data_IF_146938650049
#
_entry.id   IF_146938650049
#
_cell.length_a   1.000
_cell.length_b   1.000
_cell.length_c   1.000
_cell.angle_alpha   90.00
_cell.angle_beta   90.00
_cell.angle_gamma   90.00
#
_symmetry.space_group_name_H-M   'P 1'
#
loop_
_entity.id
_entity.type
_entity.pdbx_description
1 polymer ?
#
# COMPACT_ATOMS: atom_id res chain seq x y z
N UNK A 1 -76.26 6.22 37.94
CA UNK A 1 -76.31 7.40 37.19
C UNK A 1 -75.09 7.99 36.52
N UNK A 2 -75.39 7.75 35.42
CA UNK A 2 -74.23 8.35 34.51
C UNK A 2 -73.87 9.99 34.65
N UNK A 3 -72.21 10.32 34.79
CA UNK A 3 -71.97 11.68 34.13
C UNK A 3 -71.06 11.06 33.18
N UNK A 4 -71.01 11.86 32.10
CA UNK A 4 -69.95 12.10 30.94
C UNK A 4 -69.90 13.92 31.35
N UNK A 5 -68.64 14.38 31.02
CA UNK A 5 -68.39 14.27 29.29
C UNK A 5 -66.95 15.58 29.41
N UNK A 6 -65.65 15.02 29.01
CA UNK A 6 -65.03 16.42 28.14
C UNK A 6 -64.24 17.55 29.16
N UNK A 7 -63.24 17.85 28.41
CA UNK A 7 -61.50 17.68 27.04
C UNK A 7 -60.85 18.18 27.59
N UNK A 8 -59.37 17.60 27.12
CA UNK A 8 -58.12 18.20 26.68
C UNK A 8 -57.40 18.79 27.48
N UNK A 9 -55.97 18.81 27.17
CA UNK A 9 -54.67 19.27 27.02
C UNK A 9 -53.73 18.62 26.88
N UNK A 10 -53.00 18.21 25.92
CA UNK A 10 -51.81 19.01 24.95
C UNK A 10 -50.81 18.22 25.63
N UNK A 11 -49.86 17.93 24.59
CA UNK A 11 -48.50 17.70 24.53
C UNK A 11 -47.32 17.86 25.56
N UNK A 12 -46.53 17.35 26.38
CA UNK A 12 -45.09 17.50 26.90
C UNK A 12 -44.32 16.32 26.96
N UNK A 13 -43.97 15.57 25.93
CA UNK A 13 -42.60 14.65 25.99
C UNK A 13 -41.43 15.42 25.60
N UNK A 14 -40.76 15.85 26.70
CA UNK A 14 -39.74 15.99 26.97
C UNK A 14 -38.44 15.26 27.33
N UNK A 15 -38.04 14.03 26.56
CA UNK A 15 -36.90 13.42 27.21
C UNK A 15 -35.66 14.42 26.77
N UNK A 16 -35.07 14.82 27.79
CA UNK A 16 -34.09 15.74 28.22
C UNK A 16 -32.69 14.57 27.93
N UNK A 17 -33.06 14.37 26.30
CA UNK A 17 -31.46 13.90 25.60
C UNK A 17 -30.73 15.34 25.83
N UNK A 18 -29.64 15.19 26.73
CA UNK A 18 -28.00 15.72 26.62
C UNK A 18 -27.86 15.54 25.08
N UNK A 19 -27.65 16.13 23.92
CA UNK A 19 -26.11 16.21 22.92
C UNK A 19 -24.83 15.83 23.80
N UNK A 20 -24.80 15.02 24.86
CA UNK A 20 -22.83 14.81 25.05
C UNK A 20 -22.10 14.48 23.54
N UNK A 21 -20.97 15.28 23.55
CA UNK A 21 -20.30 15.35 22.07
C UNK A 21 -20.14 14.40 21.79
N UNK A 22 -20.21 13.11 20.39
CA UNK A 22 -20.22 11.91 20.46
C UNK A 22 -18.88 11.85 20.16
N UNK A 23 -17.80 12.20 20.87
CA UNK A 23 -16.31 12.20 20.44
C UNK A 23 -15.72 10.29 20.15
N UNK A 24 -16.42 9.15 19.53
CA UNK A 24 -16.90 7.88 19.31
C UNK A 24 -16.38 7.44 18.56
N UNK A 25 -16.83 8.42 17.16
CA UNK A 25 -17.07 7.89 15.81
C UNK A 25 -15.91 7.92 14.96
N UNK A 26 -14.90 8.78 15.22
CA UNK A 26 -13.92 9.46 14.55
C UNK A 26 -12.94 7.95 14.47
N UNK A 27 -12.46 7.14 15.39
CA UNK A 27 -11.88 6.20 15.67
C UNK A 27 -11.83 5.30 14.83
N UNK A 28 -13.19 4.69 14.85
CA UNK A 28 -13.48 3.56 13.53
C UNK A 28 -13.46 4.05 12.32
N UNK A 29 -13.51 5.18 11.47
CA UNK A 29 -13.54 5.65 10.17
C UNK A 29 -12.23 5.67 9.84
N UNK A 30 -11.20 6.57 10.73
CA UNK A 30 -9.94 6.24 10.45
C UNK A 30 -9.04 4.68 10.83
N UNK A 31 -9.51 4.02 11.21
CA UNK A 31 -9.08 2.59 10.89
C UNK A 31 -9.77 2.11 9.93
N UNK A 32 -10.98 2.00 9.85
CA UNK A 32 -11.06 1.77 8.38
C UNK A 32 -10.87 1.90 6.73
N UNK A 33 -10.57 3.61 6.89
CA UNK A 33 -9.45 4.12 5.78
C UNK A 33 -8.26 3.62 6.05
N UNK A 34 -7.93 2.84 6.52
CA UNK A 34 -6.01 2.69 6.97
C UNK A 34 -5.83 1.26 6.12
N UNK A 35 -6.53 0.47 6.97
CA UNK A 35 -7.01 -0.70 6.59
C UNK A 35 -6.90 -0.97 4.90
N UNK A 36 -8.18 0.24 4.12
CA UNK A 36 -8.28 0.30 2.47
C UNK A 36 -6.99 0.37 1.80
N UNK A 37 -6.40 2.10 2.48
CA UNK A 37 -4.63 2.02 1.66
C UNK A 37 -3.55 1.15 1.74
N UNK A 38 -3.73 0.14 3.35
CA UNK A 38 -2.89 -0.80 2.99
C UNK A 38 -2.55 -2.03 2.08
N UNK A 39 -4.17 -2.21 1.68
CA UNK A 39 -4.26 -2.91 0.54
C UNK A 39 -4.30 -2.71 -0.53
N UNK A 40 -4.63 -1.43 -0.94
CA UNK A 40 -4.31 -0.69 -2.06
C UNK A 40 -2.35 -0.73 -2.61
N UNK A 41 -1.78 -0.58 -1.58
CA UNK A 41 -0.28 -0.47 -1.59
C UNK A 41 -0.18 -1.83 -2.18
N UNK A 42 -0.28 -2.93 -1.67
CA UNK A 42 0.02 -3.87 -1.57
C UNK A 42 0.01 -4.48 -2.72
N UNK A 43 -1.29 -4.47 -3.56
CA UNK A 43 -2.04 -4.74 -4.83
C UNK A 43 -1.07 -4.25 -5.92
N UNK A 44 -0.32 -2.58 -5.58
CA UNK A 44 -0.06 -2.12 -6.23
C UNK A 44 1.84 -2.47 -6.61
N UNK A 45 2.44 -2.64 -5.31
CA UNK A 45 3.18 -3.15 -5.25
C UNK A 45 3.81 -4.53 -6.31
N UNK A 46 2.45 -5.48 -5.95
CA UNK A 46 2.27 -6.94 -6.76
C UNK A 46 2.47 -6.67 -8.42
N UNK A 47 1.31 -5.49 -8.93
CA UNK A 47 1.68 -5.45 -10.29
C UNK A 47 3.11 -4.52 -10.87
N UNK A 48 3.70 -3.93 -9.68
CA UNK A 48 4.98 -3.70 -9.51
C UNK A 48 5.97 -5.06 -10.18
N UNK A 49 6.31 -5.70 -9.17
CA UNK A 49 6.60 -6.57 -9.24
C UNK A 49 6.72 -7.62 -10.10
N UNK A 50 5.35 -7.95 -10.74
CA UNK A 50 4.97 -9.08 -11.96
C UNK A 50 5.41 -8.37 -12.84
N UNK A 51 6.08 -7.17 -13.18
CA UNK A 51 5.80 -6.14 -14.52
C UNK A 51 7.00 -5.56 -14.55
N UNK A 52 8.49 -6.04 -14.89
CA UNK A 52 9.49 -5.07 -14.99
C UNK A 52 9.50 -4.41 -15.70
N UNK A 53 10.02 -2.76 -15.20
CA UNK A 53 9.85 -1.77 -15.90
C UNK A 53 8.53 -0.67 -16.06
N UNK A 54 7.36 -1.34 -15.23
CA UNK A 54 6.43 -0.61 -15.83
C UNK A 54 6.51 0.14 -14.45
N UNK A 55 6.75 0.11 -12.84
CA UNK A 55 6.78 1.50 -12.24
C UNK A 55 8.37 1.60 -11.99
N UNK A 56 8.35 3.01 -11.70
CA UNK A 56 9.41 3.57 -11.45
C UNK A 56 10.86 3.94 -10.71
N UNK A 57 12.12 3.93 -10.94
CA UNK A 57 12.90 3.89 -9.77
C UNK A 57 12.21 3.59 -8.16
N UNK A 58 11.94 5.54 -8.06
CA UNK A 58 11.16 6.18 -6.97
C UNK A 58 10.05 5.03 -6.42
N UNK A 59 9.06 4.83 -7.25
CA UNK A 59 7.53 4.13 -6.78
C UNK A 59 8.20 2.79 -6.76
N UNK A 60 9.57 2.00 -7.19
CA UNK A 60 9.63 0.79 -6.29
C UNK A 60 10.69 0.89 -4.90
N UNK A 61 10.99 2.17 -4.47
CA UNK A 61 11.40 2.28 -3.62
C UNK A 61 10.82 2.41 -2.19
N UNK A 62 10.13 3.82 -2.71
CA UNK A 62 8.78 4.15 -1.69
C UNK A 62 7.54 2.70 -1.71
N UNK A 63 7.61 1.78 -2.42
CA UNK A 63 6.37 1.14 -2.07
C UNK A 63 7.46 -0.44 -1.27
N UNK A 64 8.41 -0.65 -1.94
CA UNK A 64 9.40 -1.12 -1.18
C UNK A 64 9.04 -0.89 0.36
N UNK A 65 9.75 0.26 0.88
CA UNK A 65 9.94 1.01 2.23
C UNK A 65 8.46 0.82 3.10
N UNK A 66 7.59 1.19 2.06
CA UNK A 66 6.17 1.42 2.87
C UNK A 66 5.77 -0.31 3.14
N UNK A 67 6.15 -1.64 2.51
CA UNK A 67 6.16 -2.93 2.66
C UNK A 67 6.78 -3.08 3.97
N UNK A 68 7.86 -3.21 3.84
CA UNK A 68 8.82 -3.20 5.19
C UNK A 68 8.28 -2.56 6.57
N UNK A 69 7.78 -1.29 6.26
CA UNK A 69 7.30 -0.84 7.69
C UNK A 69 6.22 -1.10 8.08
N UNK A 70 5.72 -2.11 7.59
CA UNK A 70 4.45 -3.37 7.78
C UNK A 70 4.76 -4.10 8.93
N UNK A 71 4.12 -3.74 10.67
CA UNK A 71 4.25 -4.48 11.80
C UNK A 71 3.07 -5.57 11.72
N UNK A 72 1.96 -5.65 11.32
CA UNK A 72 0.86 -6.40 11.15
C UNK A 72 0.07 -5.37 12.39
N UNK A 73 -0.77 -6.36 12.51
CA UNK A 73 -2.15 -5.41 13.27
C UNK A 73 -2.51 -6.11 14.63
N UNK A 74 -1.92 -5.87 15.67
CA UNK A 74 -2.35 -6.65 17.49
C UNK A 74 -4.05 -6.65 17.42
N UNK A 75 -4.68 -8.17 17.18
CA UNK A 75 -5.38 -8.11 18.20
C UNK A 75 -5.44 -9.34 18.58
N UNK A 76 -5.93 -8.62 20.45
CA UNK A 76 -6.26 -10.01 20.82
C UNK A 76 -7.62 -10.49 20.58
N UNK A 77 -7.08 -11.76 19.79
CA UNK A 77 -8.28 -12.64 19.96
C UNK A 77 -7.86 -14.30 18.76
N UNK A 78 -6.74 -14.41 18.58
CA UNK A 78 -6.37 -16.30 18.33
C UNK A 78 -5.94 -16.07 16.93
N UNK A 79 -5.08 -15.78 16.23
CA UNK A 79 -4.81 -15.99 14.89
C UNK A 79 -3.60 -15.36 14.53
N UNK A 80 -2.49 -15.19 15.38
CA UNK A 80 -0.93 -14.04 15.31
C UNK A 80 0.09 -14.85 14.09
N UNK A 81 -0.33 -16.12 14.06
CA UNK A 81 0.26 -17.61 12.62
C UNK A 81 0.07 -16.71 11.53
N UNK A 82 -1.60 -15.95 10.70
CA UNK A 82 -1.78 -15.30 9.41
C UNK A 82 -1.10 -13.98 9.58
N UNK A 83 -1.36 -13.35 10.78
CA UNK A 83 -0.09 -11.89 10.91
C UNK A 83 1.03 -12.23 10.49
N UNK A 84 2.09 -12.92 10.80
CA UNK A 84 3.32 -13.46 10.65
C UNK A 84 3.80 -13.86 9.08
N UNK A 85 2.74 -14.44 8.77
CA UNK A 85 2.55 -14.66 7.02
C UNK A 85 2.29 -13.78 6.02
N UNK A 86 1.12 -12.76 6.69
CA UNK A 86 1.30 -11.44 5.58
C UNK A 86 2.15 -10.60 5.41
N UNK A 87 2.96 -10.37 6.71
CA UNK A 87 4.34 -9.83 7.26
C UNK A 87 5.10 -10.52 6.24
N UNK A 88 5.59 -11.65 6.08
CA UNK A 88 6.61 -12.49 5.72
C UNK A 88 6.37 -12.05 4.19
N UNK A 89 4.52 -12.21 3.41
CA UNK A 89 4.76 -11.98 2.28
C UNK A 89 5.15 -10.39 1.45
N UNK A 90 4.47 -9.84 2.32
CA UNK A 90 4.70 -8.18 2.03
C UNK A 90 6.74 -8.10 2.17
N UNK A 91 7.78 -8.22 3.35
CA UNK A 91 8.54 -8.32 3.06
C UNK A 91 9.42 -9.25 1.84
N UNK A 92 8.54 -10.17 1.36
CA UNK A 92 9.33 -10.88 -0.04
C UNK A 92 8.90 -10.06 -1.13
N UNK A 93 7.71 -9.58 -1.38
CA UNK A 93 7.70 -8.48 -2.46
C UNK A 93 8.67 -7.01 -2.28
N UNK A 94 8.63 -6.42 -0.84
CA UNK A 94 9.81 -5.34 -1.05
C UNK A 94 10.89 -6.02 -1.63
N UNK A 95 11.37 -7.25 -1.18
CA UNK A 95 12.78 -7.42 -1.69
C UNK A 95 12.92 -7.67 -3.05
N UNK A 96 11.70 -8.29 -3.83
CA UNK A 96 11.86 -8.00 -5.27
C UNK A 96 11.49 -6.88 -6.12
N UNK A 97 10.96 -5.97 -5.54
CA UNK A 97 11.16 -4.42 -5.82
C UNK A 97 12.11 -3.53 -5.69
N UNK A 98 13.18 -3.52 -4.90
CA UNK A 98 14.61 -3.38 -4.35
C UNK A 98 15.43 -4.02 -5.56
N UNK A 99 15.54 -5.55 -5.61
CA UNK A 99 16.24 -6.62 -6.93
C UNK A 99 15.73 -5.81 -7.78
N UNK A 100 14.85 -5.41 -8.23
CA UNK A 100 14.54 -4.77 -9.72
C UNK A 100 15.21 -3.35 -9.62
N UNK A 101 14.71 -1.93 -8.35
CA UNK A 101 15.36 -1.09 -8.50
C UNK A 101 16.75 -1.09 -9.36
N UNK A 102 17.46 -1.70 -8.25
CA UNK A 102 18.99 -1.76 -8.57
C UNK A 102 19.72 -2.47 -9.89
N UNK A 103 18.65 -3.66 -10.19
CA UNK A 103 18.77 -4.19 -12.00
C UNK A 103 18.88 -2.81 -12.72
N UNK A 104 17.78 -1.84 -12.99
CA UNK A 104 17.41 -0.84 -13.52
C UNK A 104 18.75 0.16 -13.61
N UNK A 105 18.74 0.28 -12.15
CA UNK A 105 20.05 0.86 -12.18
C UNK A 105 21.32 0.70 -12.59
N UNK A 106 21.59 -0.70 -12.41
CA UNK A 106 23.07 -1.50 -13.24
C UNK A 106 22.72 -1.49 -14.39
N UNK A 107 21.83 -1.50 -14.96
CA UNK A 107 21.30 -1.67 -16.95
C UNK A 107 21.34 -0.02 -17.07
N UNK A 108 21.50 0.67 -16.47
CA UNK A 108 21.94 2.66 -17.04
C UNK A 108 22.94 2.68 -16.96
N UNK A 109 23.41 2.38 -15.70
CA UNK A 109 25.33 2.18 -15.89
C UNK A 109 25.50 1.88 -17.49
N UNK A 110 25.76 0.26 -17.44
CA UNK A 110 25.62 -0.27 -18.55
C UNK A 110 25.58 0.31 -19.90
N UNK A 111 24.75 0.74 -20.42
CA UNK A 111 24.18 1.32 -21.68
C UNK A 111 24.80 2.99 -21.98
N UNK A 112 24.70 3.98 -20.64
CA UNK A 112 24.97 5.06 -20.41
C UNK A 112 26.18 5.76 -19.04
N UNK A 113 26.95 4.96 -18.90
CA UNK A 113 28.06 5.36 -18.52
C UNK A 113 29.01 4.17 -17.96
N UNK A 114 28.88 3.31 -18.78
CA UNK A 114 30.05 2.47 -18.77
C UNK A 114 31.28 2.72 -20.14
N UNK A 115 31.97 3.14 -19.23
CA UNK A 115 33.59 3.48 -20.18
C UNK A 115 34.23 2.33 -21.26
N UNK A 116 33.77 1.85 -20.69
CA UNK A 116 34.08 -0.03 -21.32
C UNK A 116 33.21 -0.52 -22.61
N UNK A 117 32.08 0.12 -22.11
CA UNK A 117 31.29 0.25 -23.28
C UNK A 117 31.99 0.38 -24.75
N UNK A 118 32.36 1.75 -24.59
CA UNK A 118 32.42 2.47 -25.80
C UNK A 118 33.48 2.02 -26.62
N UNK A 119 34.50 1.68 -26.21
CA UNK A 119 35.71 0.67 -26.53
C UNK A 119 35.53 -0.41 -26.79
N UNK A 120 34.58 -1.55 -26.51
CA UNK A 120 34.24 -2.98 -26.97
C UNK A 120 33.37 -2.28 -28.30
N UNK A 121 32.19 -1.33 -28.02
CA UNK A 121 31.58 -1.05 -29.20
C UNK A 121 32.40 -0.86 -30.81
N UNK A 122 33.29 0.26 -30.41
CA UNK A 122 34.08 0.75 -31.34
C UNK A 122 35.06 -0.38 -31.85
N UNK A 123 35.54 -1.51 -30.92
CA UNK A 123 36.26 -2.46 -31.83
C UNK A 123 35.56 -3.21 -33.32
N UNK A 124 34.46 -3.76 -32.85
CA UNK A 124 33.10 -4.36 -33.32
C UNK A 124 33.00 -3.35 -34.73
N UNK A 125 33.25 -2.21 -34.74
CA UNK A 125 33.43 -1.40 -36.21
C UNK A 125 34.29 -0.99 -37.01
N UNK A 126 35.73 -1.37 -35.98
CA UNK A 126 36.96 -1.52 -36.85
C UNK A 126 37.39 -2.51 -37.82
N UNK A 127 36.70 -4.12 -37.35
CA UNK A 127 36.67 -5.23 -38.51
C UNK A 127 35.64 -5.96 -39.38
N UNK A 128 34.71 -5.31 -40.03
CA UNK A 128 33.73 -6.47 -41.01
C UNK A 128 34.06 -7.03 -41.41
N UNK A 129 34.89 -7.56 -41.32
CA UNK A 129 35.53 -8.51 -42.90
C UNK A 129 36.11 -9.85 -42.13
N UNK A 130 34.87 -10.33 -40.61
CA UNK A 130 35.28 -11.87 -40.22
C UNK A 130 33.95 -12.24 -40.25
N UNK A 131 32.87 -12.36 -41.21
CA UNK A 131 31.71 -12.76 -41.22
C UNK A 131 32.00 -14.02 -42.87
N UNK A 132 32.54 -15.22 -41.84
CA UNK A 132 32.42 -16.11 -42.81
C UNK A 132 31.32 -16.95 -43.39
#
# INVERSE_FOLDING_TARGET
MMKLLSLFAVCGLAAAFSPGPVAFRTHQRAKALSATSKCETFERAVECAENFGYCNLDELENLAGELEAFQGSFFEHGEEVMEQKEVGDRKDVAEVLKMQSELRLRMDYLENANVFADDVHNEVDAYPDQAW
#
